data_IF_277782942554
#
_entry.id   IF_277782942554
#
_cell.length_a   1.000
_cell.length_b   1.000
_cell.length_c   1.000
_cell.angle_alpha   90.00
_cell.angle_beta   90.00
_cell.angle_gamma   90.00
#
_symmetry.space_group_name_H-M   'P 1'
#
loop_
_entity.id
_entity.type
_entity.pdbx_description
1 polymer ?
#
# COMPACT_ATOMS: atom_id res chain seq x y z
N UNK A 1 0.45 25.67 22.37
CA UNK A 1 0.84 24.46 23.15
C UNK A 1 0.50 23.38 22.38
N UNK A 2 -0.91 23.12 22.28
CA UNK A 2 -0.99 22.24 21.20
C UNK A 2 -0.71 21.66 20.03
N UNK A 3 -0.13 22.52 18.89
CA UNK A 3 0.47 22.24 17.44
C UNK A 3 1.66 22.10 17.86
N UNK A 4 2.50 22.31 18.73
CA UNK A 4 4.04 21.71 18.95
C UNK A 4 4.20 20.75 19.42
N UNK A 5 3.19 19.66 20.40
CA UNK A 5 2.76 18.37 20.60
C UNK A 5 2.64 17.82 19.25
N UNK A 6 1.32 17.79 18.33
CA UNK A 6 1.43 17.32 17.05
C UNK A 6 2.53 17.29 16.51
N UNK A 7 3.32 18.78 16.07
CA UNK A 7 4.49 18.44 15.35
C UNK A 7 5.44 17.26 15.88
N UNK A 8 5.69 17.36 17.29
CA UNK A 8 6.80 16.09 18.11
C UNK A 8 6.64 15.17 17.97
N UNK A 9 5.11 14.69 17.97
CA UNK A 9 4.17 13.38 17.59
C UNK A 9 4.81 13.08 16.21
N UNK A 10 4.53 13.91 15.23
CA UNK A 10 4.91 13.38 14.06
C UNK A 10 6.10 13.04 13.04
N UNK A 11 7.06 14.01 13.89
CA UNK A 11 8.34 13.53 13.67
C UNK A 11 8.82 12.69 14.35
N UNK A 12 8.02 11.80 15.65
CA UNK A 12 8.50 11.11 16.27
C UNK A 12 8.19 9.48 15.85
N UNK A 13 6.89 9.41 14.75
CA UNK A 13 6.39 8.33 14.12
C UNK A 13 7.12 8.15 12.74
N UNK A 14 8.26 9.07 12.46
CA UNK A 14 9.28 8.64 11.49
C UNK A 14 10.23 7.76 11.67
N UNK A 15 9.65 6.57 12.33
CA UNK A 15 11.21 5.69 12.77
C UNK A 15 11.51 5.42 11.01
N UNK A 16 12.58 6.08 11.09
CA UNK A 16 13.08 5.65 9.24
C UNK A 16 14.24 3.92 9.79
N UNK A 17 12.59 3.00 9.15
CA UNK A 17 13.57 1.75 9.29
C UNK A 17 14.67 1.43 8.06
N UNK A 18 15.37 1.75 9.22
CA UNK A 18 17.26 1.08 8.42
C UNK A 18 17.49 -0.29 8.64
N UNK A 19 16.60 -1.12 8.23
CA UNK A 19 17.31 -2.76 8.80
C UNK A 19 17.23 -3.39 7.11
N UNK A 20 17.51 -2.71 5.85
CA UNK A 20 18.14 -3.50 4.47
C UNK A 20 19.37 -3.85 4.88
N UNK A 21 19.64 -5.05 5.09
CA UNK A 21 21.00 -5.47 5.27
C UNK A 21 20.89 -6.01 3.74
N UNK A 22 22.04 -5.47 2.73
CA UNK A 22 22.34 -5.91 1.40
C UNK A 22 22.39 -7.14 1.65
N UNK A 23 21.16 -7.88 0.74
CA UNK A 23 21.83 -9.41 0.56
C UNK A 23 22.60 -9.68 -0.76
N UNK A 24 23.47 -9.60 -0.81
CA UNK A 24 24.63 -9.54 -2.30
C UNK A 24 23.81 -10.31 -2.92
N UNK A 25 23.09 -11.17 -3.28
CA UNK A 25 22.99 -12.37 -4.02
C UNK A 25 21.35 -12.34 -4.63
N UNK A 26 20.52 -11.68 -4.29
CA UNK A 26 18.84 -11.55 -4.78
C UNK A 26 18.72 -10.88 -5.44
N UNK A 27 18.59 -11.10 -6.50
CA UNK A 27 17.92 -10.58 -7.93
C UNK A 27 17.10 -10.36 -7.78
N UNK A 28 16.61 -9.33 -7.83
CA UNK A 28 15.06 -8.62 -7.70
C UNK A 28 14.82 -9.04 -9.25
N UNK A 29 13.30 -10.10 -9.33
CA UNK A 29 12.85 -10.00 -10.55
C UNK A 29 11.54 -9.62 -10.29
N UNK A 30 10.83 -9.10 -11.57
CA UNK A 30 9.51 -8.27 -11.95
C UNK A 30 8.49 -9.40 -12.00
N UNK A 31 7.08 -9.18 -10.91
CA UNK A 31 6.07 -10.06 -10.48
C UNK A 31 4.90 -10.16 -11.27
N UNK A 32 4.01 -11.07 -11.46
CA UNK A 32 2.64 -10.65 -11.44
C UNK A 32 1.85 -11.15 -10.20
N UNK A 33 0.87 -10.62 -9.87
CA UNK A 33 0.24 -10.79 -8.38
C UNK A 33 -1.18 -11.04 -8.73
N UNK A 34 -1.62 -12.37 -8.33
CA UNK A 34 -3.30 -11.74 -8.69
C UNK A 34 -3.51 -11.94 -6.92
N UNK A 35 -4.38 -11.04 -6.10
CA UNK A 35 -4.86 -10.69 -5.11
C UNK A 35 -6.33 -10.41 -5.27
N UNK A 36 -6.50 -11.85 -4.68
CA UNK A 36 -8.40 -12.13 -4.03
C UNK A 36 -8.55 -11.72 -2.69
N UNK A 37 -9.50 -10.71 -2.74
CA UNK A 37 -10.06 -10.44 -0.90
C UNK A 37 -11.85 -10.66 -1.15
N UNK A 38 -11.70 -10.64 0.16
CA UNK A 38 -13.25 -10.97 -0.07
C UNK A 38 -14.18 -9.91 -0.50
N UNK A 39 -13.57 -8.35 -0.39
CA UNK A 39 -13.77 -7.51 -1.42
C UNK A 39 -13.37 -7.14 -2.66
N UNK A 40 -12.89 -8.23 -2.97
CA UNK A 40 -12.65 -8.01 -4.67
C UNK A 40 -11.45 -8.56 -5.49
N UNK A 41 -11.47 -8.20 -6.58
CA UNK A 41 -9.98 -8.77 -7.02
C UNK A 41 -9.14 -8.02 -7.72
N UNK A 42 -8.01 -8.10 -7.22
CA UNK A 42 -7.08 -7.31 -7.67
C UNK A 42 -5.48 -7.87 -8.45
N UNK A 43 -4.98 -7.13 -9.42
CA UNK A 43 -3.95 -7.33 -10.04
C UNK A 43 -2.94 -6.64 -9.92
N UNK A 44 -1.74 -7.04 -9.46
CA UNK A 44 -0.44 -6.02 -9.26
C UNK A 44 0.30 -6.58 -9.62
N UNK A 45 1.39 -5.52 -10.86
CA UNK A 45 2.45 -5.40 -11.31
C UNK A 45 3.59 -5.33 -10.73
N UNK A 46 4.31 -6.14 -10.15
CA UNK A 46 5.88 -6.09 -9.11
C UNK A 46 6.64 -5.38 -10.51
N UNK A 47 7.75 -4.02 -11.04
CA UNK A 47 8.76 -3.77 -11.80
C UNK A 47 9.73 -3.95 -10.64
N UNK A 48 10.71 -4.57 -11.04
CA UNK A 48 12.06 -4.14 -10.68
C UNK A 48 12.58 -2.76 -11.52
N UNK A 49 13.37 -1.97 -10.28
CA UNK A 49 14.32 -0.29 -10.10
C UNK A 49 15.70 -0.90 -10.17
N UNK A 50 16.33 -1.74 -10.95
CA UNK A 50 17.63 -2.29 -10.54
C UNK A 50 17.44 -3.06 -9.73
N UNK A 51 18.45 -3.48 -8.60
CA UNK A 51 18.94 -4.64 -7.95
C UNK A 51 18.25 -4.47 -6.53
N UNK A 52 17.59 -3.36 -6.03
CA UNK A 52 17.41 -3.27 -4.35
C UNK A 52 16.52 -2.04 -4.65
N UNK A 53 15.75 -1.57 -5.40
CA UNK A 53 13.99 -1.05 -5.72
C UNK A 53 12.96 -1.89 -6.59
N UNK A 54 11.53 -1.94 -5.99
CA UNK A 54 10.82 -2.54 -6.73
C UNK A 54 9.72 -1.28 -6.88
N UNK A 55 9.03 -1.40 -7.73
CA UNK A 55 7.60 -0.36 -8.34
C UNK A 55 6.74 -1.27 -8.09
N UNK A 56 5.21 -0.91 -7.45
CA UNK A 56 4.14 -1.80 -8.02
C UNK A 56 3.35 -0.84 -8.33
N UNK A 57 2.64 -1.51 -9.27
CA UNK A 57 1.65 -0.87 -9.79
C UNK A 57 0.25 -1.85 -9.61
N UNK A 58 -1.04 -1.63 -8.82
CA UNK A 58 -2.02 -2.31 -8.81
C UNK A 58 -3.41 -1.40 -8.88
N UNK A 59 -4.12 -2.61 -9.84
CA UNK A 59 -5.10 -2.44 -10.06
C UNK A 59 -6.06 -3.31 -9.10
N UNK A 60 -7.38 -2.51 -8.53
CA UNK A 60 -8.10 -3.24 -7.58
C UNK A 60 -9.98 -3.29 -8.79
N UNK A 61 -10.67 -4.05 -8.62
CA UNK A 61 -11.69 -4.10 -9.01
C UNK A 61 -12.64 -4.88 -7.33
N UNK A 62 -13.26 -3.85 -6.81
CA UNK A 62 -14.36 -4.71 -5.44
C UNK A 62 -15.21 -3.95 -4.96
N UNK A 63 -15.87 -4.68 -3.99
CA UNK A 63 -17.21 -3.60 -2.99
C UNK A 63 -16.51 -3.23 -2.17
N UNK A 64 -16.67 -2.56 -1.71
CA UNK A 64 -16.73 -1.33 -0.21
C UNK A 64 -17.45 -0.65 0.47
N UNK A 65 -17.62 -1.13 1.84
CA UNK A 65 -18.56 -0.01 2.64
C UNK A 65 -18.39 1.21 3.74
N UNK A 66 -18.69 2.51 3.14
CA UNK A 66 -18.35 3.55 4.07
C UNK A 66 -19.13 3.44 4.99
N UNK A 67 -18.51 3.25 6.41
CA UNK A 67 -19.39 3.83 7.69
C UNK A 67 -19.70 5.03 8.05
N UNK A 68 -20.38 5.93 8.15
CA UNK A 68 -20.86 7.15 8.74
C UNK A 68 -21.52 7.11 9.86
N UNK A 69 -22.09 8.46 10.50
CA UNK A 69 -22.98 8.55 11.65
C UNK A 69 -24.18 8.41 11.00
N UNK A 70 -24.56 6.91 11.28
CA UNK A 70 -25.98 6.55 11.46
C UNK A 70 -26.09 5.95 9.87
N UNK A 71 -25.51 5.79 9.10
CA UNK A 71 -25.41 5.09 7.78
C UNK A 71 -24.37 4.44 7.49
N UNK A 72 -24.53 3.27 6.48
CA UNK A 72 -23.82 2.42 6.09
C UNK A 72 -23.91 2.27 4.49
N UNK A 73 -23.18 2.95 3.69
CA UNK A 73 -23.53 2.98 2.37
C UNK A 73 -22.34 1.64 1.94
N UNK A 74 -22.89 1.01 0.99
CA UNK A 74 -22.64 -0.54 0.40
C UNK A 74 -22.39 0.04 -0.91
N UNK A 75 -20.83 -0.15 -1.84
CA UNK A 75 -20.51 0.09 -2.90
C UNK A 75 -20.52 -1.58 -3.83
N UNK A 76 -21.06 -1.96 -4.35
CA UNK A 76 -21.13 -3.32 -5.02
C UNK A 76 -19.19 -3.09 -6.30
N UNK A 77 -19.41 -2.35 -6.56
CA UNK A 77 -18.11 -1.70 -7.59
C UNK A 77 -17.49 -0.26 -7.52
N UNK A 78 -16.19 -0.66 -6.92
CA UNK A 78 -15.48 0.49 -6.12
C UNK A 78 -14.08 0.25 -6.47
N UNK A 79 -13.69 0.70 -8.33
CA UNK A 79 -12.69 0.25 -8.75
C UNK A 79 -11.44 1.58 -8.15
N UNK A 80 -10.15 1.02 -8.01
CA UNK A 80 -8.88 1.68 -7.10
C UNK A 80 -8.05 1.08 -7.92
N UNK A 81 -7.11 2.07 -7.98
CA UNK A 81 -5.48 2.51 -8.54
C UNK A 81 -4.68 2.68 -7.62
N UNK A 82 -3.88 2.25 -7.18
CA UNK A 82 -2.46 2.53 -6.45
C UNK A 82 -1.16 2.27 -6.93
N UNK A 83 -0.21 3.14 -6.61
CA UNK A 83 0.92 3.12 -7.17
C UNK A 83 1.95 2.87 -5.24
N UNK A 84 2.47 1.87 -5.71
CA UNK A 84 3.92 2.05 -4.09
C UNK A 84 5.40 1.77 -4.68
#
# INVERSE_FOLDING_TARGET
>A
MKKIFLLTFFVGCMQIFYAQIPTTDKKLSSIKKIDLALQGIGLTLEQKLGNSVTTDLSFGFGGGYSISEGSIDYQVIKPALYFQ
#
